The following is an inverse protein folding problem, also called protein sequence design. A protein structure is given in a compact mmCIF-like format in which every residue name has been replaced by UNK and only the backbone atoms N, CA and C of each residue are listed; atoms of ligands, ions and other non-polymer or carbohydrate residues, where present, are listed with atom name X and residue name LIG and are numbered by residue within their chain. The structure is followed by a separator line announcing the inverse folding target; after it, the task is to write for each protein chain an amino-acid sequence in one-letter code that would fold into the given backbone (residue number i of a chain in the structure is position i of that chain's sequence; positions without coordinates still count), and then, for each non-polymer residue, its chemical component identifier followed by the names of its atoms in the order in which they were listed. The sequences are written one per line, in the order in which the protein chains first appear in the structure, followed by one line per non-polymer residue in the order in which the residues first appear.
data_IF_761379947368
#
_entry.id   IF_761379947368
#
_cell.length_a   1.000
_cell.length_b   1.000
_cell.length_c   1.000
_cell.angle_alpha   90.00
_cell.angle_beta   90.00
_cell.angle_gamma   90.00
#
_symmetry.space_group_name_H-M   'P 1'
#
loop_
_entity.id
_entity.type
_entity.pdbx_description
1 polymer ?
#
# COMPACT_ATOMS: atom_id res chain seq x y z
N UNK A 1 15.99 23.94 -18.48
CA UNK A 1 14.94 23.58 -17.86
C UNK A 1 15.56 22.68 -16.83
N UNK A 2 15.52 23.06 -15.43
CA UNK A 2 15.71 22.65 -13.75
C UNK A 2 14.61 21.30 -13.92
N UNK A 3 14.79 19.92 -13.59
CA UNK A 3 14.08 19.07 -13.02
C UNK A 3 13.75 20.21 -11.95
N UNK A 4 12.75 20.02 -11.42
CA UNK A 4 11.57 20.56 -9.76
C UNK A 4 11.46 19.10 -9.08
N UNK A 5 12.36 18.99 -8.55
CA UNK A 5 12.24 17.60 -7.47
C UNK A 5 11.05 18.03 -6.75
N UNK A 6 10.18 17.13 -6.59
CA UNK A 6 9.07 17.15 -5.29
C UNK A 6 8.75 16.13 -4.82
N UNK A 7 9.60 15.95 -3.64
CA UNK A 7 8.58 15.19 -2.67
C UNK A 7 8.30 16.21 -1.09
N UNK A 8 7.50 15.72 -0.11
CA UNK A 8 7.16 16.03 0.93
C UNK A 8 8.85 16.75 2.30
N UNK A 9 9.57 15.75 1.78
CA UNK A 9 10.92 16.05 1.73
C UNK A 9 11.90 16.53 1.11
N UNK A 10 11.88 16.73 0.19
CA UNK A 10 12.52 17.57 -1.07
C UNK A 10 13.44 16.07 -1.98
N UNK A 11 14.49 16.30 -2.10
CA UNK A 11 15.26 15.26 -2.18
C UNK A 11 16.75 15.18 -0.75
N UNK A 12 16.23 13.92 -1.27
CA UNK A 12 17.00 13.12 0.25
C UNK A 12 18.04 11.97 0.04
N UNK A 13 19.07 11.69 0.17
CA UNK A 13 20.23 10.13 -0.19
C UNK A 13 19.44 8.86 0.81
N UNK A 14 18.64 9.80 2.01
CA UNK A 14 18.52 8.23 2.78
C UNK A 14 17.13 8.90 3.60
N UNK A 15 15.99 7.98 4.06
CA UNK A 15 15.02 8.43 4.69
C UNK A 15 14.75 7.25 5.40
N UNK A 16 14.43 7.28 6.59
CA UNK A 16 13.82 6.23 7.56
C UNK A 16 12.83 6.80 9.15
N UNK A 17 11.85 5.94 9.25
CA UNK A 17 11.05 6.12 10.27
C UNK A 17 10.41 7.37 10.26
N UNK A 18 10.09 7.44 8.81
CA UNK A 18 8.39 8.66 8.70
C UNK A 18 7.06 8.40 8.40
N UNK A 19 6.51 9.04 8.75
CA UNK A 19 5.26 9.15 8.58
C UNK A 19 4.11 10.03 7.93
N UNK A 20 3.99 10.35 6.37
CA UNK A 20 3.50 11.58 6.04
C UNK A 20 2.23 11.37 5.21
N UNK A 21 1.02 12.51 5.74
CA UNK A 21 -0.19 12.55 5.26
C UNK A 21 -0.18 13.81 4.34
N UNK A 22 -0.68 13.44 3.29
CA UNK A 22 -1.40 14.93 2.59
C UNK A 22 -1.44 14.57 1.26
N UNK A 23 -1.59 15.80 0.61
CA UNK A 23 -1.15 15.56 -1.10
C UNK A 23 0.12 16.67 -1.12
N UNK A 24 0.62 15.56 -2.32
CA UNK A 24 2.28 16.21 -2.73
C UNK A 24 1.91 16.47 -4.58
N UNK A 25 1.99 17.63 -5.02
CA UNK A 25 1.40 17.62 -6.61
C UNK A 25 3.16 18.63 -7.12
N UNK A 26 4.08 17.65 -7.79
CA UNK A 26 4.55 18.10 -9.24
C UNK A 26 4.32 18.68 -10.32
N UNK A 27 5.21 18.89 -11.09
CA UNK A 27 5.17 19.48 -12.05
C UNK A 27 5.17 18.18 -13.21
N UNK A 28 6.51 18.44 -14.00
CA UNK A 28 6.69 17.99 -15.40
C UNK A 28 7.58 16.78 -14.64
N UNK A 29 7.85 16.68 -13.78
CA UNK A 29 9.07 16.03 -12.79
C UNK A 29 8.75 14.58 -12.01
N UNK A 30 9.74 14.18 -11.69
CA UNK A 30 9.79 13.18 -10.77
C UNK A 30 8.90 13.44 -9.51
N UNK A 31 8.19 12.96 -8.69
CA UNK A 31 7.24 13.00 -7.84
C UNK A 31 7.24 11.80 -6.63
N UNK A 32 7.67 12.16 -5.45
CA UNK A 32 7.30 10.89 -4.54
C UNK A 32 6.23 11.69 -3.56
N UNK A 33 5.41 10.85 -2.92
CA UNK A 33 5.16 11.20 -1.44
C UNK A 33 6.33 11.41 -0.58
N UNK A 34 7.62 11.01 -0.14
CA UNK A 34 8.37 11.09 0.59
C UNK A 34 9.51 11.85 -0.40
N UNK A 35 10.05 11.41 -0.83
CA UNK A 35 11.14 12.35 -1.79
C UNK A 35 11.10 12.19 -2.96
N UNK A 36 11.36 12.67 -3.85
CA UNK A 36 11.68 12.79 -5.69
C UNK A 36 12.60 11.74 -5.69
N UNK A 37 13.80 11.84 -5.40
CA UNK A 37 14.91 10.79 -5.65
C UNK A 37 15.64 10.27 -4.34
N UNK A 38 15.75 8.99 -4.35
CA UNK A 38 16.65 8.73 -3.12
C UNK A 38 17.09 7.30 -3.59
N UNK A 39 17.98 6.72 -2.76
CA UNK A 39 18.55 5.87 -2.70
C UNK A 39 18.30 3.97 -1.62
N UNK A 40 18.33 4.95 -0.46
CA UNK A 40 17.72 4.10 0.60
C UNK A 40 16.47 4.70 1.90
N UNK A 41 15.21 4.12 1.58
CA UNK A 41 14.30 4.03 2.41
C UNK A 41 13.83 3.16 3.17
N UNK A 42 13.48 3.51 4.31
CA UNK A 42 13.03 2.23 5.38
C UNK A 42 11.94 2.83 6.13
N UNK A 43 11.45 1.39 6.99
CA UNK A 43 10.00 1.88 7.75
C UNK A 43 9.64 3.10 7.72
N UNK A 44 8.95 3.68 6.43
CA UNK A 44 8.00 4.90 6.32
C UNK A 44 6.81 4.34 5.80
N UNK A 45 6.21 5.55 5.56
CA UNK A 45 4.50 5.69 5.42
C UNK A 45 4.14 7.09 4.55
N UNK A 46 3.65 7.01 3.57
CA UNK A 46 2.82 7.85 2.90
C UNK A 46 1.20 7.43 2.70
N UNK A 47 0.40 8.09 3.24
CA UNK A 47 -0.87 8.36 3.22
C UNK A 47 -1.82 9.92 2.50
N UNK A 48 -1.93 9.64 1.15
CA UNK A 48 -2.88 10.74 0.87
C UNK A 48 -2.85 10.45 -0.84
N UNK A 49 -2.53 12.26 -1.28
CA UNK A 49 -2.30 11.89 -3.04
C UNK A 49 -1.19 12.37 -3.40
N UNK A 50 -0.58 11.90 -4.03
CA UNK A 50 0.62 12.49 -4.79
C UNK A 50 0.33 12.36 -6.23
N UNK A 51 0.23 13.59 -6.88
CA UNK A 51 0.34 13.66 -8.33
C UNK A 51 1.07 14.24 -8.98
N UNK A 52 1.68 13.50 -10.52
CA UNK A 52 3.05 14.29 -11.44
C UNK A 52 3.06 13.92 -12.49
N UNK A 53 4.34 13.70 -13.17
CA UNK A 53 4.59 13.13 -14.26
C UNK A 53 4.92 11.84 -14.29
N UNK A 54 6.13 11.53 -13.03
CA UNK A 54 6.47 10.22 -12.89
C UNK A 54 6.30 10.27 -11.31
N UNK A 55 6.10 9.34 -10.95
CA UNK A 55 5.41 9.53 -9.54
C UNK A 55 5.85 7.69 -8.99
N UNK A 56 5.90 8.22 -7.85
CA UNK A 56 6.15 6.93 -6.62
C UNK A 56 5.16 7.51 -5.37
N UNK A 57 4.24 6.11 -5.09
CA UNK A 57 4.11 6.45 -3.61
C UNK A 57 5.33 6.88 -2.36
N UNK A 58 6.16 6.46 -2.27
CA UNK A 58 7.25 6.85 -1.75
C UNK A 58 7.78 7.27 -1.60
N UNK A 59 8.55 7.28 -3.12
CA UNK A 59 9.96 8.07 -4.26
C UNK A 59 9.47 8.22 -5.66
N UNK A 60 9.49 8.98 -5.89
CA UNK A 60 9.42 9.36 -7.57
C UNK A 60 10.70 8.67 -8.62
N UNK A 61 11.77 8.37 -8.06
CA UNK A 61 12.69 7.65 -8.46
C UNK A 61 13.79 6.98 -7.66
N UNK A 62 14.41 6.01 -7.87
CA UNK A 62 15.58 5.45 -7.45
C UNK A 62 16.56 5.00 -8.28
N UNK A 63 17.59 5.87 -8.83
CA UNK A 63 18.71 5.27 -9.25
C UNK A 63 19.14 3.62 -9.20
N UNK A 64 19.22 3.54 -7.79
CA UNK A 64 19.86 2.63 -6.93
C UNK A 64 19.61 1.99 -5.86
N UNK A 65 19.72 0.79 -5.13
CA UNK A 65 19.60 0.77 -3.40
C UNK A 65 18.46 0.23 -3.46
N UNK A 66 17.97 0.48 -1.93
CA UNK A 66 17.34 -0.64 -1.18
C UNK A 66 15.81 0.28 -0.30
N UNK A 67 14.27 0.17 -0.99
CA UNK A 67 13.19 0.05 -0.16
C UNK A 67 13.08 -1.03 0.28
N UNK A 68 13.18 -0.74 2.13
CA UNK A 68 12.70 -2.24 3.14
C UNK A 68 11.60 -1.43 4.08
N UNK A 69 10.32 -2.45 4.22
CA UNK A 69 9.63 -1.95 5.23
C UNK A 69 8.95 -0.79 5.14
N UNK A 70 8.50 -0.20 3.75
CA UNK A 70 7.74 0.53 3.17
C UNK A 70 6.14 1.12 3.03
N UNK A 71 5.09 1.27 3.17
CA UNK A 71 3.89 1.56 2.50
C UNK A 71 3.50 2.89 1.62
N UNK A 72 2.40 2.59 1.20
CA UNK A 72 2.18 3.90 0.57
C UNK A 72 0.00 3.22 0.62
N UNK A 73 -0.88 4.74 1.32
CA UNK A 73 -1.99 4.55 1.04
C UNK A 73 -2.36 5.95 0.57
N UNK A 74 -3.39 5.59 -0.26
CA UNK A 74 -4.52 6.91 -1.23
C UNK A 74 -4.41 7.00 -2.82
N UNK A 75 -3.83 7.83 -3.11
CA UNK A 75 -3.86 8.31 -5.01
C UNK A 75 -2.38 8.27 -5.26
N UNK A 76 -2.10 7.38 -6.24
CA UNK A 76 -0.67 8.32 -6.91
C UNK A 76 -1.18 7.77 -8.70
N UNK A 77 -1.43 9.83 -8.62
CA UNK A 77 -1.61 9.54 -10.27
C UNK A 77 -0.56 10.28 -10.63
N UNK A 78 0.13 9.97 -12.05
CA UNK A 78 1.05 9.74 -12.91
C UNK A 78 0.71 10.67 -14.61
N UNK A 79 0.93 11.74 -14.91
CA UNK A 79 0.61 11.58 -16.23
C UNK A 79 1.47 11.13 -17.36
N UNK A 80 2.25 10.56 -17.28
CA UNK A 80 3.17 9.22 -17.74
C UNK A 80 3.14 7.95 -17.47
N UNK A 81 4.08 7.94 -15.78
CA UNK A 81 4.17 7.12 -15.27
C UNK A 81 3.57 7.04 -13.41
N UNK A 82 3.28 5.78 -13.00
CA UNK A 82 2.73 5.51 -12.16
C UNK A 82 3.10 4.32 -11.06
N UNK A 83 4.40 4.54 -10.04
CA UNK A 83 4.37 3.37 -9.40
C UNK A 83 3.61 3.48 -7.75
N UNK A 84 2.82 2.27 -7.01
CA UNK A 84 2.67 2.62 -5.97
C UNK A 84 3.19 2.53 -4.84
N UNK A 85 4.74 2.11 -4.63
CA UNK A 85 5.51 2.69 -4.25
C UNK A 85 7.00 4.07 -4.83
N UNK A 86 7.14 3.13 -6.19
CA UNK A 86 8.65 3.89 -6.89
C UNK A 86 7.95 4.23 -8.15
N UNK A 87 8.15 5.43 -8.44
CA UNK A 87 7.67 5.98 -9.84
C UNK A 87 8.33 4.88 -10.81
N UNK A 88 10.14 5.46 -10.93
CA UNK A 88 11.17 5.08 -11.68
C UNK A 88 12.36 4.22 -11.08
N UNK A 89 12.71 3.10 -11.35
CA UNK A 89 13.85 2.50 -10.87
C UNK A 89 15.21 2.70 -12.23
N UNK A 90 16.52 3.28 -12.01
CA UNK A 90 17.04 3.46 -13.53
C UNK A 90 18.29 2.40 -13.31
N UNK A 91 18.93 2.06 -11.92
CA UNK A 91 20.01 0.91 -11.90
C UNK A 91 19.27 -0.22 -11.09
N UNK A 92 19.77 -1.47 -11.01
CA UNK A 92 19.55 -2.30 -9.91
C UNK A 92 18.90 -2.27 -8.52
N UNK A 93 17.99 -2.59 -8.26
CA UNK A 93 17.46 -2.28 -6.84
C UNK A 93 17.09 -3.33 -6.01
N UNK A 94 16.62 -2.92 -4.90
CA UNK A 94 15.79 -4.24 -4.02
C UNK A 94 14.65 -3.71 -3.30
N UNK A 95 13.01 -4.18 -3.49
CA UNK A 95 12.32 -3.48 -2.95
C UNK A 95 11.71 -4.69 -2.67
N UNK A 96 11.80 -4.31 -0.74
CA UNK A 96 11.23 -5.43 0.05
C UNK A 96 10.55 -5.44 1.11
N UNK A 97 9.80 -6.33 1.80
CA UNK A 97 9.18 -5.97 2.53
C UNK A 97 7.97 -4.72 2.78
N UNK A 98 7.53 -4.56 1.47
CA UNK A 98 6.91 -3.33 1.34
C UNK A 98 6.08 -2.87 0.51
N UNK A 99 4.74 -2.56 0.50
CA UNK A 99 3.75 -2.84 0.31
C UNK A 99 2.90 -1.22 -0.53
N UNK A 100 2.05 -1.18 -1.29
CA UNK A 100 0.80 -0.35 -1.55
C UNK A 100 -0.47 -0.42 -1.42
N UNK A 101 -1.18 0.25 -0.86
CA UNK A 101 -2.70 0.09 -0.99
C UNK A 101 -3.51 0.94 -1.94
N UNK A 102 -2.36 2.20 -2.41
CA UNK A 102 -2.83 3.05 -3.48
C UNK A 102 -3.50 2.71 -4.52
N UNK A 103 -4.83 3.74 -4.94
CA UNK A 103 -5.18 3.76 -6.40
C UNK A 103 -3.82 4.28 -6.93
N UNK A 104 -3.48 3.60 -8.11
CA UNK A 104 -2.52 3.91 -8.95
C UNK A 104 -3.18 3.91 -10.79
N UNK A 105 -2.54 5.28 -11.15
CA UNK A 105 -3.09 5.56 -12.42
C UNK A 105 -1.70 6.23 -13.05
N UNK A 106 -1.51 5.78 -14.18
CA UNK A 106 -0.11 6.01 -15.27
C UNK A 106 -0.73 5.84 -16.49
N UNK A 107 -0.62 6.71 -17.11
CA UNK A 107 -1.58 6.72 -18.99
C UNK A 107 -0.14 6.31 -20.02
N UNK A 108 0.95 5.84 -19.36
CA UNK A 108 1.68 5.00 -20.49
C UNK A 108 2.10 3.69 -19.87
N UNK A 109 2.80 4.12 -18.66
CA UNK A 109 3.11 2.46 -17.63
C UNK A 109 2.67 3.20 -16.39
N UNK A 110 1.99 2.02 -15.71
CA UNK A 110 1.35 1.36 -14.44
C UNK A 110 2.32 0.43 -13.43
N UNK A 111 2.55 0.36 -12.34
CA UNK A 111 2.41 -0.82 -11.68
C UNK A 111 2.55 -0.64 -10.06
N UNK A 112 1.66 -1.99 -9.39
CA UNK A 112 1.11 -1.61 -8.05
C UNK A 112 2.40 -1.49 -6.72
N UNK A 113 3.63 -1.81 -7.16
CA UNK A 113 5.09 -1.66 -6.42
C UNK A 113 5.70 -0.82 -7.34
N UNK A 114 6.19 -0.94 -8.45
CA UNK A 114 7.33 0.07 -9.26
C UNK A 114 6.08 0.83 -10.83
N UNK A 115 6.71 1.96 -11.08
CA UNK A 115 5.86 2.27 -12.53
C UNK A 115 6.81 1.96 -13.79
N UNK A 116 8.08 2.16 -13.32
CA UNK A 116 8.78 1.46 -14.63
C UNK A 116 10.51 1.09 -13.82
N UNK A 117 11.35 0.04 -14.36
CA UNK A 117 12.18 -0.39 -14.67
C UNK A 117 13.29 -0.03 -15.76
N UNK A 118 14.36 0.92 -15.61
CA UNK A 118 14.71 0.89 -17.12
C UNK A 118 16.25 0.78 -16.71
N UNK A 119 16.73 1.05 -18.72
CA UNK A 119 18.20 0.61 -18.35
C UNK A 119 19.10 -0.87 -17.88
N UNK A 120 19.91 -1.13 -16.94
CA UNK A 120 20.06 -2.15 -16.57
C UNK A 120 19.32 -2.94 -15.38
N UNK A 121 17.94 -1.84 -14.88
CA UNK A 121 17.29 -2.62 -14.11
C UNK A 121 16.45 -3.71 -14.26
N UNK A 122 16.96 -4.86 -15.13
CA UNK A 122 16.00 -5.92 -15.13
C UNK A 122 16.37 -6.71 -13.80
N UNK A 123 17.34 -6.39 -12.66
CA UNK A 123 17.35 -7.14 -12.04
C UNK A 123 17.11 -6.03 -10.54
N UNK A 124 15.39 -6.30 -10.93
CA UNK A 124 14.68 -5.46 -9.41
C UNK A 124 14.58 -6.67 -8.60
N UNK A 125 15.27 -6.81 -7.66
CA UNK A 125 14.16 -8.21 -6.79
C UNK A 125 13.29 -7.66 -5.48
N UNK A 126 11.97 -8.32 -5.92
CA UNK A 126 10.83 -7.65 -4.81
C UNK A 126 10.47 -9.26 -3.91
N UNK A 127 10.86 -8.92 -3.03
CA UNK A 127 10.77 -9.87 -2.09
C UNK A 127 9.96 -9.54 -0.85
N UNK A 128 8.76 -10.37 -0.51
CA UNK A 128 8.12 -10.08 0.93
C UNK A 128 7.39 -8.62 0.65
N UNK A 129 7.27 -8.26 -0.81
CA UNK A 129 5.95 -7.44 -1.62
C UNK A 129 4.54 -7.39 -1.73
N UNK A 130 3.47 -6.52 -1.72
CA UNK A 130 2.30 -6.66 -1.93
C UNK A 130 2.05 -5.51 -2.60
N UNK A 131 0.65 -5.84 -3.50
CA UNK A 131 -0.07 -4.72 -3.61
C UNK A 131 -1.49 -4.88 -3.54
N UNK A 132 -2.40 -4.07 -2.80
CA UNK A 132 -3.63 -4.29 -2.35
C UNK A 132 -4.17 -2.92 -2.92
N UNK A 133 -4.60 -2.88 -4.07
CA UNK A 133 -5.53 -1.45 -4.38
C UNK A 133 -6.11 -1.88 -6.21
N UNK A 134 -5.94 -0.22 -6.45
CA UNK A 134 -6.40 -0.16 -7.53
C UNK A 134 -5.96 0.13 -9.06
N UNK A 135 -5.40 -0.64 -9.60
CA UNK A 135 -4.43 -0.36 -11.14
C UNK A 135 -5.25 -0.26 -12.28
N UNK A 136 -4.92 1.09 -12.83
CA UNK A 136 -5.92 1.76 -13.87
C UNK A 136 -7.38 1.48 -14.25
N UNK A 137 -7.98 1.60 -12.54
CA UNK A 137 -9.54 1.61 -12.47
C UNK A 137 -9.74 -0.25 -11.76
N UNK A 138 -8.47 -1.02 -12.43
CA UNK A 138 -9.45 -2.49 -11.96
C UNK A 138 -8.90 -2.77 -10.68
N UNK A 139 -9.46 -3.47 -9.51
CA UNK A 139 -9.17 -3.80 -8.39
C UNK A 139 -7.80 -4.81 -8.50
N UNK A 140 -6.82 -4.95 -7.72
CA UNK A 140 -6.09 -5.90 -7.76
C UNK A 140 -5.01 -6.23 -6.73
N UNK A 141 -4.65 -7.65 -6.45
CA UNK A 141 -4.10 -8.05 -5.25
C UNK A 141 -3.16 -9.10 -6.00
N UNK A 142 -1.66 -8.60 -5.68
CA UNK A 142 -0.59 -9.39 -5.62
C UNK A 142 0.23 -9.36 -4.48
N UNK A 143 1.06 -11.02 -4.08
CA UNK A 143 2.17 -10.62 -3.18
C UNK A 143 3.17 -11.73 -3.53
N UNK A 144 4.50 -10.85 -3.72
CA UNK A 144 5.34 -11.67 -4.24
C UNK A 144 5.55 -12.07 -2.42
N UNK A 145 6.48 -13.40 -2.20
CA UNK A 145 7.02 -13.87 -1.16
C UNK A 145 8.60 -13.89 -0.79
N UNK A 146 8.52 -14.03 0.26
CA UNK A 146 10.16 -13.93 0.53
C UNK A 146 11.25 -14.48 -0.42
N UNK A 147 10.82 -15.18 -1.54
CA UNK A 147 11.70 -15.49 -2.45
C UNK A 147 11.32 -14.74 -4.20
N UNK A 148 10.16 -14.10 -3.96
CA UNK A 148 10.40 -12.76 -4.82
C UNK A 148 9.08 -13.74 -5.83
N UNK A 149 8.40 -14.91 -5.66
CA UNK A 149 7.54 -15.41 -6.65
C UNK A 149 6.08 -14.80 -6.44
N UNK A 150 5.69 -14.26 -7.09
CA UNK A 150 4.11 -13.68 -7.30
C UNK A 150 3.12 -15.24 -6.96
N UNK A 151 2.19 -14.53 -5.63
CA UNK A 151 1.03 -15.43 -5.39
C UNK A 151 0.32 -15.44 -6.43
N UNK A 152 -0.49 -16.38 -7.13
CA UNK A 152 -1.49 -16.07 -7.59
C UNK A 152 -3.21 -16.36 -7.06
N UNK A 153 -3.74 -16.15 -7.51
CA UNK A 153 -5.40 -15.81 -7.01
C UNK A 153 -5.85 -15.48 -5.02
N UNK A 154 -4.84 -14.38 -4.76
CA UNK A 154 -4.91 -13.95 -3.55
C UNK A 154 -6.09 -13.42 -3.55
N UNK A 155 -6.86 -13.54 -2.54
CA UNK A 155 -8.67 -12.85 -1.95
C UNK A 155 -8.53 -11.91 -1.33
N UNK A 156 -9.34 -11.08 -1.36
CA UNK A 156 -10.06 -9.13 -0.46
C UNK A 156 -9.71 -10.10 1.02
N UNK A 157 -9.96 -11.46 1.55
CA UNK A 157 -10.01 -11.59 2.91
C UNK A 157 -8.64 -12.49 3.34
N UNK A 158 -7.44 -12.60 2.38
CA UNK A 158 -6.06 -13.32 2.75
C UNK A 158 -5.23 -11.78 2.77
N UNK A 159 -5.67 -10.56 1.81
CA UNK A 159 -5.01 -9.60 2.01
C UNK A 159 -5.00 -8.57 3.80
N UNK A 160 -6.03 -9.77 4.49
CA UNK A 160 -5.46 -8.79 5.74
C UNK A 160 -5.62 -9.90 6.40
N UNK A 161 -5.11 -11.24 6.04
CA UNK A 161 -4.79 -12.46 7.22
C UNK A 161 -3.27 -12.42 7.80
N UNK A 162 -3.14 -12.02 9.09
CA UNK A 162 -1.90 -12.10 9.59
C UNK A 162 -1.00 -13.40 9.14
N UNK A 163 -1.18 -14.77 9.22
CA UNK A 163 -1.21 -15.74 8.10
C UNK A 163 -0.23 -15.76 7.17
N UNK A 164 -1.29 -15.22 6.18
CA UNK A 164 -0.84 -14.75 4.61
C UNK A 164 0.44 -14.16 5.08
N UNK A 165 0.28 -13.31 5.60
CA UNK A 165 1.45 -11.81 5.26
C UNK A 165 2.93 -12.76 6.12
N UNK A 166 2.91 -13.50 7.10
CA UNK A 166 3.87 -13.88 7.97
C UNK A 166 4.54 -15.20 7.26
N UNK A 167 3.89 -16.05 6.74
CA UNK A 167 4.15 -16.61 5.47
C UNK A 167 5.26 -16.44 3.42
N UNK A 168 4.41 -14.96 3.94
CA UNK A 168 5.32 -13.81 2.63
C UNK A 168 6.45 -13.18 3.36
N UNK A 169 6.82 -13.20 4.49
CA UNK A 169 7.78 -13.19 4.97
C UNK A 169 7.93 -11.66 5.90
N UNK A 170 6.71 -11.06 6.04
CA UNK A 170 6.71 -10.16 7.39
C UNK A 170 6.55 -10.65 8.36
N UNK A 171 7.96 -9.62 9.22
CA UNK A 171 8.09 -9.57 10.55
C UNK A 171 6.81 -8.95 11.45
N UNK A 172 6.26 -10.04 11.98
CA UNK A 172 4.82 -9.46 12.92
C UNK A 172 5.89 -9.22 14.61
N UNK A 173 6.89 -9.56 14.78
CA UNK A 173 7.63 -9.59 16.11
C UNK A 173 8.51 -8.09 15.92
N UNK A 174 8.87 -7.54 14.81
CA UNK A 174 9.69 -6.63 15.32
C UNK A 174 9.16 -4.83 14.68
N UNK A 175 8.99 -5.78 13.44
CA UNK A 175 8.59 -4.52 12.13
C UNK A 175 7.35 -4.31 12.09
N UNK A 176 6.68 -5.14 11.77
CA UNK A 176 5.01 -4.75 11.70
C UNK A 176 4.26 -5.32 12.53
N UNK A 177 2.59 -4.60 12.71
CA UNK A 177 1.94 -5.22 13.50
C UNK A 177 0.72 -5.53 12.55
N UNK A 178 -0.43 -5.84 12.56
CA UNK A 178 -1.95 -6.19 11.84
C UNK A 178 -2.88 -6.57 13.17
N UNK A 179 -3.78 -6.03 12.80
CA UNK A 179 -5.17 -6.19 13.98
C UNK A 179 -5.87 -7.24 13.44
N UNK A 180 -5.82 -7.95 14.23
CA UNK A 180 -6.89 -9.59 13.96
C UNK A 180 -8.21 -9.28 15.09
N UNK A 181 -9.12 -10.30 14.51
CA UNK A 181 -10.24 -10.45 15.96
C UNK A 181 -11.44 -10.14 15.13
N UNK A 182 -12.23 -9.41 16.03
CA UNK A 182 -13.79 -8.23 16.32
C UNK A 182 -13.34 -7.19 14.88
N UNK A 183 -12.06 -6.87 14.86
CA UNK A 183 -11.77 -6.17 13.69
C UNK A 183 -10.20 -6.43 13.08
N UNK A 184 -10.63 -6.61 11.50
CA UNK A 184 -9.25 -6.46 10.85
C UNK A 184 -8.64 -5.07 9.87
N UNK A 185 -7.03 -5.34 9.78
CA UNK A 185 -6.57 -4.29 9.38
C UNK A 185 -5.42 -4.85 8.01
N UNK A 186 -4.93 -3.81 7.61
CA UNK A 186 -3.88 -4.44 6.47
C UNK A 186 -2.72 -4.38 7.83
N UNK A 187 -1.09 -4.78 7.26
CA UNK A 187 0.07 -4.53 7.88
C UNK A 187 0.23 -3.10 8.33
N UNK A 188 0.93 -2.62 9.37
CA UNK A 188 1.23 -1.72 9.90
C UNK A 188 2.24 -1.10 10.68
N UNK A 189 3.41 -0.37 10.36
CA UNK A 189 4.69 -0.31 11.33
C UNK A 189 4.62 0.16 12.47
N UNK A 190 5.24 -1.25 13.40
CA UNK A 190 5.37 -0.43 14.75
C UNK A 190 6.25 0.76 15.31
N UNK A 191 7.22 0.59 14.53
CA UNK A 191 7.95 2.19 14.83
C UNK A 191 7.53 3.03 14.61
N UNK A 192 6.19 3.36 14.10
CA UNK A 192 5.76 4.69 13.37
C UNK A 192 3.97 4.89 12.69
N UNK A 193 3.23 4.10 14.23
CA UNK A 193 2.12 3.41 13.88
C UNK A 193 1.35 4.51 13.20
N UNK A 194 0.26 4.20 12.32
CA UNK A 194 -0.71 5.46 11.92
C UNK A 194 -2.12 5.85 12.29
N UNK A 195 -3.02 6.62 12.72
CA UNK A 195 -3.89 7.14 12.83
C UNK A 195 -4.64 7.75 12.03
N UNK A 196 -5.50 7.23 11.31
CA UNK A 196 -6.28 5.54 11.47
C UNK A 196 -5.19 4.77 10.76
N UNK A 197 -5.17 3.39 11.71
CA UNK A 197 -4.96 2.29 11.17
C UNK A 197 -5.04 1.52 10.13
N UNK A 198 -4.48 1.40 8.92
CA UNK A 198 -4.66 1.43 7.49
C UNK A 198 -5.77 0.12 7.46
N UNK A 199 -6.50 0.74 6.68
CA UNK A 199 -8.21 -0.35 6.02
C UNK A 199 -8.35 -0.91 7.37
N UNK A 200 -7.99 -0.24 8.70
CA UNK A 200 -8.71 -1.26 9.93
C UNK A 200 -10.59 -0.98 9.56
N UNK A 201 -11.29 -1.92 9.94
CA UNK A 201 -12.67 -2.36 9.71
C UNK A 201 -13.13 -3.48 10.40
N UNK A 202 -14.26 -3.42 10.95
CA UNK A 202 -14.50 -4.71 11.90
C UNK A 202 -14.67 -5.63 10.97
N UNK A 203 -14.71 -6.64 11.28
CA UNK A 203 -14.23 -7.97 10.30
C UNK A 203 -15.99 -9.18 11.03
N UNK A 204 -16.90 -8.64 11.74
CA UNK A 204 -18.14 -9.01 11.95
C UNK A 204 -19.24 -8.23 11.51
N UNK A 205 -20.03 -8.11 10.55
CA UNK A 205 -20.83 -7.12 10.53
C UNK A 205 -21.92 -8.01 11.34
N UNK A 206 -22.59 -7.59 12.55
CA UNK A 206 -23.89 -8.30 13.01
C UNK A 206 -24.97 -7.84 12.06
N UNK A 207 -25.22 -9.37 11.55
CA UNK A 207 -26.85 -9.52 10.60
C UNK A 207 -28.16 -8.38 10.93
N UNK A 208 -27.97 -7.31 10.58
CA UNK A 208 -29.05 -6.07 10.58
C UNK A 208 -30.24 -6.57 10.69
N UNK A 209 -31.22 -7.31 11.23
CA UNK A 209 -32.68 -7.73 11.80
C UNK A 209 -33.45 -6.49 10.93
N UNK A 210 -33.44 -6.63 9.85
CA UNK A 210 -34.03 -4.88 9.07
C UNK A 210 -35.61 -5.35 9.26
N UNK A 211 -36.13 -6.19 9.96
CA UNK A 211 -37.76 -6.56 9.87
C UNK A 211 -37.66 -6.84 11.73
N UNK A 212 -38.55 -6.21 12.22
CA UNK A 212 -38.88 -6.42 13.80
C UNK A 212 -39.62 -7.66 13.43
N UNK A 213 -39.46 -8.78 14.50
CA UNK A 213 -39.99 -9.79 14.83
C UNK A 213 -41.39 -9.32 14.92
N UNK A 214 -42.41 -9.91 14.04
CA UNK A 214 -44.02 -9.20 14.56
C UNK A 214 -44.29 -9.86 16.51
N UNK A 215 -44.64 -9.01 17.00
CA UNK A 215 -45.36 -9.00 17.98
C UNK A 215 -46.00 -10.06 17.91
N UNK A 216 -45.63 -11.02 19.10
CA UNK A 216 -46.44 -12.34 18.99
C UNK A 216 -47.42 -12.32 20.28
N UNK A 217 -48.84 -11.66 19.78
CA UNK A 217 -49.90 -11.54 20.63
C UNK A 217 -50.15 -13.26 20.96
N UNK A 218 -49.65 -13.32 21.96
CA UNK A 218 -50.55 -14.36 23.23
C UNK A 218 -51.68 -13.92 23.30
N UNK A 219 -52.41 -14.82 22.66
CA UNK A 219 -53.89 -14.94 23.17
C UNK A 219 -54.25 -15.60 24.84
N UNK A 220 -53.84 -14.72 25.36
CA UNK A 220 -54.30 -14.95 26.80
C UNK A 220 -55.83 -16.07 27.12
N UNK A 221 -56.61 -15.44 26.21
CA UNK A 221 -57.81 -16.14 26.10
C UNK A 221 -58.10 -17.62 25.35
N UNK A 222 -56.94 -17.68 24.61
CA UNK A 222 -56.75 -19.41 24.14
C UNK A 222 -57.09 -20.32 24.16
N UNK A 223 -58.13 -21.09 23.75
CA UNK A 223 -58.87 -22.37 24.70
C UNK A 223 -57.25 -23.64 24.58
N UNK A 224 -57.12 -24.22 25.90
CA UNK A 224 -56.37 -24.90 26.04
C UNK A 224 -56.49 -26.69 24.75
N UNK A 225 -55.81 -26.58 23.85
CA UNK A 225 -55.92 -27.91 22.57
C UNK A 225 -54.74 -28.52 23.21
#
# INVERSE_FOLDING_TARGET
QGSVYVGSLGYAGSVSNVHVTGTVRGGSSMTGGLISRGANITNSSFMGTVTGTRVGGIVGEIPGGTISSNYTSGTVSGTEKAGGLVGVISDPASINTSYSLATVTGSSLEGGIFGEAQGSATSVSQNSNYYAGVLGGTATNAIWDNTGTELTGITATQIKDSLTFANAGFDFENTWAIVTGDSVSYPYLQANPQSPIPGKVKANSAPVVSTPIADVTVDENAANT
#
